data_IF_476639770393
#
_entry.id   IF_476639770393
#
_cell.length_a   1.000
_cell.length_b   1.000
_cell.length_c   1.000
_cell.angle_alpha   90.00
_cell.angle_beta   90.00
_cell.angle_gamma   90.00
#
_symmetry.space_group_name_H-M   'P 1'
#
loop_
_entity.id
_entity.type
_entity.pdbx_description
1 polymer ?
#
# COMPACT_ATOMS: atom_id res chain seq x y z
N UNK A 1 0.51 12.99 -31.56
CA UNK A 1 1.65 12.75 -30.74
C UNK A 1 1.30 11.95 -29.71
N UNK A 2 0.93 11.12 -29.24
CA UNK A 2 0.40 10.56 -27.89
C UNK A 2 1.34 10.61 -26.63
N UNK A 3 1.60 11.61 -25.90
CA UNK A 3 1.90 12.01 -24.33
C UNK A 3 1.30 10.71 -23.59
N UNK A 4 2.14 9.36 -23.55
CA UNK A 4 1.51 8.02 -22.75
C UNK A 4 2.75 7.73 -22.16
N UNK A 5 3.51 7.96 -21.20
CA UNK A 5 4.63 7.37 -20.65
C UNK A 5 4.95 6.96 -19.30
N UNK A 6 4.64 8.56 -18.83
CA UNK A 6 5.16 8.26 -17.04
C UNK A 6 4.80 7.55 -16.05
N UNK A 7 5.62 6.23 -15.71
CA UNK A 7 5.49 5.47 -14.63
C UNK A 7 5.44 6.19 -13.57
N UNK A 8 3.88 6.17 -12.37
CA UNK A 8 3.95 6.75 -11.24
C UNK A 8 4.51 6.46 -10.23
N UNK A 9 4.67 7.50 -9.52
CA UNK A 9 5.59 7.43 -8.10
C UNK A 9 5.11 6.05 -7.14
N UNK A 10 3.46 5.87 -7.09
CA UNK A 10 3.06 5.31 -6.58
C UNK A 10 3.29 3.16 -6.77
N UNK A 11 3.25 3.86 -8.60
CA UNK A 11 3.67 2.45 -9.46
C UNK A 11 5.17 2.11 -8.77
N UNK A 12 6.38 2.60 -8.65
CA UNK A 12 7.53 2.89 -8.82
C UNK A 12 8.02 1.92 -6.77
N UNK A 13 6.77 2.93 -5.99
CA UNK A 13 7.13 2.60 -4.47
C UNK A 13 6.50 0.83 -4.57
N UNK A 14 5.50 0.40 -4.90
CA UNK A 14 4.94 -0.48 -4.86
C UNK A 14 5.95 -1.67 -5.50
N UNK A 15 6.35 -1.53 -6.57
CA UNK A 15 7.37 -2.48 -6.93
C UNK A 15 8.66 -2.75 -6.35
N UNK A 16 9.18 -1.53 -5.98
CA UNK A 16 10.28 -1.27 -5.18
C UNK A 16 10.25 -1.93 -3.34
N UNK A 17 9.02 -1.93 -2.97
CA UNK A 17 8.48 -2.80 -2.08
C UNK A 17 8.71 -4.90 -1.97
N UNK A 18 7.78 -4.76 -3.35
CA UNK A 18 7.90 -5.94 -3.24
C UNK A 18 9.01 -6.72 -4.15
N UNK A 19 10.22 -5.91 -4.70
CA UNK A 19 11.19 -6.83 -5.05
C UNK A 19 12.17 -6.50 -3.62
N UNK A 20 11.99 -5.87 -2.47
CA UNK A 20 12.40 -6.32 -1.58
C UNK A 20 12.21 -7.15 -0.77
N UNK A 21 10.93 -7.62 -0.71
CA UNK A 21 10.43 -8.98 -0.13
C UNK A 21 10.81 -10.52 -0.33
N UNK A 22 11.39 -10.29 -1.64
CA UNK A 22 12.22 -12.14 -2.40
C UNK A 22 12.49 -12.05 -3.62
N UNK A 23 12.61 -10.93 -4.09
CA UNK A 23 13.19 -10.78 -6.15
C UNK A 23 12.15 -11.11 -6.48
N UNK A 24 11.55 -12.27 -6.33
CA UNK A 24 10.44 -12.20 -7.19
C UNK A 24 9.26 -11.99 -6.85
N UNK A 25 8.13 -11.63 -7.45
CA UNK A 25 6.96 -11.16 -7.52
C UNK A 25 5.32 -10.98 -8.41
N UNK A 26 4.44 -11.40 -8.16
CA UNK A 26 3.38 -11.45 -9.50
C UNK A 26 3.05 -10.17 -9.66
N UNK A 27 2.52 -9.99 -11.02
CA UNK A 27 1.57 -9.00 -11.51
C UNK A 27 0.41 -8.71 -10.92
N UNK A 28 -0.47 -9.78 -10.13
CA UNK A 28 -1.70 -9.31 -9.51
C UNK A 28 -1.01 -8.76 -8.32
N UNK A 29 0.09 -9.03 -7.43
CA UNK A 29 0.61 -8.14 -6.28
C UNK A 29 0.76 -6.73 -6.61
N UNK A 30 1.29 -6.56 -7.59
CA UNK A 30 1.29 -5.07 -8.43
C UNK A 30 -0.10 -4.55 -7.78
N UNK A 31 -0.93 -4.79 -8.50
CA UNK A 31 -2.21 -4.70 -8.72
C UNK A 31 -2.86 -4.42 -6.89
N UNK A 32 -2.72 -5.38 -6.39
CA UNK A 32 -2.80 -5.03 -4.67
C UNK A 32 -2.36 -3.73 -4.34
N UNK A 33 -1.08 -3.70 -4.39
CA UNK A 33 -0.27 -2.74 -3.47
C UNK A 33 -1.33 -1.00 -4.26
N UNK A 34 -1.14 -1.43 -5.60
CA UNK A 34 -1.98 0.25 -5.75
C UNK A 34 -4.03 0.18 -5.56
N UNK A 35 -4.40 -0.76 -5.07
CA UNK A 35 -5.54 -0.46 -4.20
C UNK A 35 -6.42 -0.94 -5.58
N UNK A 36 -5.87 -1.70 -7.07
CA UNK A 36 -6.79 -1.55 -8.21
C UNK A 36 -7.89 -2.51 -8.01
N UNK A 37 -8.99 -2.23 -7.88
CA UNK A 37 -10.33 -3.26 -7.65
C UNK A 37 -10.34 -4.25 -8.60
N UNK A 38 -11.00 -5.46 -8.13
CA UNK A 38 -11.52 -6.01 -9.43
C UNK A 38 -12.56 -5.67 -10.80
N UNK A 39 -11.63 -6.29 -11.87
CA UNK A 39 -12.82 -5.50 -13.13
C UNK A 39 -11.66 -5.42 -14.45
N UNK A 40 -12.63 -5.49 -15.63
CA UNK A 40 -11.73 -5.66 -16.53
C UNK A 40 -11.13 -4.48 -16.96
N UNK A 41 -11.43 -3.41 -17.09
CA UNK A 41 -10.76 -2.30 -17.36
C UNK A 41 -9.92 -1.91 -16.60
N UNK A 42 -9.01 -2.23 -15.11
CA UNK A 42 -8.72 -2.37 -14.32
C UNK A 42 -7.76 -3.07 -14.51
N UNK A 43 -7.56 -4.24 -15.10
CA UNK A 43 -6.64 -5.25 -15.64
C UNK A 43 -5.99 -5.06 -16.97
N UNK A 44 -7.07 -4.11 -17.82
CA UNK A 44 -6.16 -3.28 -19.09
C UNK A 44 -5.36 -1.99 -18.45
N UNK A 45 -5.84 -1.21 -17.17
CA UNK A 45 -4.90 -0.59 -17.17
C UNK A 45 -3.61 -1.02 -16.06
N UNK A 46 -3.42 -2.12 -15.36
CA UNK A 46 -2.36 -2.95 -15.11
C UNK A 46 -1.78 -3.46 -16.02
N UNK A 47 -2.40 -3.95 -16.99
CA UNK A 47 -1.57 -4.47 -17.98
C UNK A 47 -0.30 -3.72 -18.62
N UNK A 48 -1.02 -2.13 -18.60
CA UNK A 48 -0.68 -0.78 -19.35
C UNK A 48 0.81 -0.04 -18.97
N UNK A 49 0.57 -0.35 -17.41
CA UNK A 49 1.53 -0.50 -16.46
C UNK A 49 2.92 -1.04 -16.34
N UNK A 50 2.46 -2.82 -16.03
CA UNK A 50 3.48 -3.75 -16.60
C UNK A 50 4.08 -3.49 -17.51
N UNK A 51 3.45 -2.98 -19.14
CA UNK A 51 4.25 -2.90 -20.05
C UNK A 51 4.73 -1.61 -20.17
N UNK A 52 4.53 -0.24 -19.03
CA UNK A 52 5.93 0.64 -19.35
C UNK A 52 6.35 0.59 -18.06
N UNK A 53 6.29 -0.01 -16.99
CA UNK A 53 7.70 -0.52 -16.16
C UNK A 53 8.97 -1.62 -17.01
N UNK A 54 8.67 -2.34 -18.02
CA UNK A 54 8.91 -3.73 -18.69
C UNK A 54 9.91 -2.37 -19.53
N UNK A 55 9.44 -1.58 -20.51
CA UNK A 55 10.06 -0.95 -21.39
C UNK A 55 10.83 0.57 -21.01
N UNK A 56 10.47 0.74 -19.43
CA UNK A 56 11.86 1.68 -19.24
C UNK A 56 12.63 0.89 -18.21
N UNK A 57 13.10 -0.81 -18.50
CA UNK A 57 14.09 -1.48 -17.63
C UNK A 57 13.93 -1.46 -16.07
N UNK A 58 12.84 -1.09 -15.85
CA UNK A 58 12.66 -1.13 -14.08
C UNK A 58 12.65 -2.74 -14.07
N UNK A 59 11.52 -3.48 -14.94
CA UNK A 59 11.11 -5.02 -14.40
C UNK A 59 11.08 -5.71 -15.52
N UNK A 60 11.70 -6.78 -14.99
CA UNK A 60 11.66 -8.00 -16.65
C UNK A 60 10.66 -8.91 -15.69
N UNK A 61 10.23 -9.33 -16.66
CA UNK A 61 8.97 -10.65 -16.85
C UNK A 61 10.45 -12.20 -16.96
N UNK A 62 9.73 -12.91 -15.07
CA UNK A 62 10.77 -14.63 -15.01
C UNK A 62 9.92 -15.74 -15.59
N UNK A 63 9.06 -15.16 -15.81
CA UNK A 63 7.57 -16.41 -16.02
C UNK A 63 6.42 -16.18 -16.41
N UNK A 64 5.11 -16.87 -17.16
CA UNK A 64 4.20 -16.77 -16.90
C UNK A 64 3.80 -18.14 -16.77
N UNK A 65 3.55 -18.22 -15.82
CA UNK A 65 2.42 -20.22 -15.25
C UNK A 65 1.20 -20.38 -16.16
N UNK A 66 0.59 -19.05 -15.96
CA UNK A 66 -0.70 -19.49 -16.52
C UNK A 66 -1.00 -17.77 -17.35
N UNK A 67 -1.81 -17.82 -18.16
CA UNK A 67 -1.40 -16.77 -18.97
C UNK A 67 -2.51 -15.09 -18.84
N UNK A 68 -2.88 -15.67 -17.45
CA UNK A 68 -3.61 -14.16 -16.27
C UNK A 68 -2.23 -13.29 -15.27
N UNK A 69 -1.48 -14.14 -15.41
CA UNK A 69 -0.85 -13.36 -14.69
C UNK A 69 0.98 -14.02 -14.59
N UNK A 70 1.77 -12.50 -14.78
CA UNK A 70 3.13 -12.70 -14.98
C UNK A 70 3.85 -12.84 -13.23
N UNK A 71 5.10 -13.69 -13.26
CA UNK A 71 6.19 -13.65 -12.26
C UNK A 71 7.11 -12.81 -12.79
N UNK A 72 7.39 -11.20 -12.03
CA UNK A 72 8.03 -9.82 -12.50
C UNK A 72 9.70 -10.20 -11.74
N UNK A 73 10.19 -9.78 -11.80
CA UNK A 73 11.93 -9.32 -11.04
C UNK A 73 12.07 -7.67 -11.24
N UNK A 74 12.39 -7.30 -9.91
CA UNK A 74 13.24 -5.80 -10.41
C UNK A 74 14.83 -5.80 -11.84
N UNK A 75 14.87 -5.55 -12.25
CA UNK A 75 15.74 -5.67 -13.32
C UNK A 75 16.97 -4.90 -12.99
N UNK A 76 16.53 -3.64 -12.66
CA UNK A 76 17.74 -2.49 -11.92
C UNK A 76 17.20 -1.69 -10.35
N UNK A 77 17.79 -2.49 -9.46
CA UNK A 77 17.41 -1.17 -8.49
C UNK A 77 18.31 0.41 -8.36
N UNK A 78 19.40 0.26 -9.11
CA UNK A 78 20.15 2.03 -8.94
C UNK A 78 19.17 2.24 -10.03
N UNK A 79 18.26 2.06 -11.12
CA UNK A 79 17.41 2.49 -12.32
C UNK A 79 16.17 3.08 -11.51
N UNK A 80 15.74 1.99 -10.61
CA UNK A 80 14.56 2.01 -10.21
C UNK A 80 14.18 3.34 -9.00
N UNK A 81 15.84 3.12 -7.94
CA UNK A 81 15.98 4.21 -7.24
C UNK A 81 16.31 5.82 -7.82
N UNK A 82 16.50 5.87 -8.80
CA UNK A 82 17.03 7.01 -9.43
C UNK A 82 15.48 7.52 -10.37
N UNK A 83 14.77 6.80 -10.35
CA UNK A 83 13.38 6.92 -11.07
C UNK A 83 12.29 7.78 -10.10
N UNK A 84 12.43 7.03 -9.06
CA UNK A 84 12.05 7.43 -7.66
C UNK A 84 12.32 8.64 -7.44
N UNK A 85 13.43 8.75 -7.29
CA UNK A 85 14.14 10.59 -7.16
C UNK A 85 13.62 11.78 -8.13
N UNK A 86 13.41 11.29 -9.20
CA UNK A 86 12.75 11.74 -10.18
C UNK A 86 11.67 12.15 -10.18
N UNK A 87 10.90 11.03 -9.91
CA UNK A 87 9.39 11.36 -9.70
C UNK A 87 8.93 12.02 -8.27
N UNK A 88 9.59 12.06 -7.51
CA UNK A 88 9.35 13.19 -6.19
C UNK A 88 9.07 14.34 -6.77
N UNK A 89 8.42 15.05 -6.08
CA UNK A 89 8.05 16.84 -6.20
C UNK A 89 9.48 17.32 -5.29
N UNK A 90 9.92 17.99 -6.20
CA UNK A 90 11.10 19.05 -6.11
C UNK A 90 10.48 19.88 -5.02
N UNK A 91 11.01 19.75 -3.82
CA UNK A 91 11.01 20.17 -2.40
C UNK A 91 10.70 21.72 -2.86
N UNK A 92 9.18 21.63 -2.38
CA UNK A 92 8.59 22.99 -2.30
C UNK A 92 9.63 23.71 -1.12
N UNK A 93 10.72 24.59 -1.31
CA UNK A 93 11.05 26.06 -0.92
C UNK A 93 10.08 26.67 -0.77
N UNK A 94 9.34 26.68 -1.01
CA UNK A 94 8.33 28.00 -0.44
C UNK A 94 8.34 28.31 1.22
N UNK A 95 9.15 29.41 1.68
CA UNK A 95 9.01 30.15 3.10
C UNK A 95 8.01 30.65 3.13
N UNK A 96 7.10 29.96 3.46
CA UNK A 96 6.12 30.75 4.31
C UNK A 96 6.17 31.48 4.88
N UNK A 97 6.95 32.52 4.83
CA UNK A 97 6.83 34.14 6.10
C UNK A 97 5.37 34.04 6.63
N UNK A 98 5.64 34.17 7.89
CA UNK A 98 4.68 34.27 8.76
C UNK A 98 3.60 35.39 8.46
N UNK A 99 2.18 35.06 8.34
CA UNK A 99 1.26 36.24 8.32
C UNK A 99 1.52 36.70 9.26
N UNK A 100 1.16 38.17 9.38
CA UNK A 100 0.95 39.21 10.70
C UNK A 100 0.02 38.94 11.15
N UNK A 101 -0.83 38.70 12.37
CA UNK A 101 -1.92 38.73 13.44
C UNK A 101 -3.06 39.94 13.16
N UNK A 102 -3.96 39.47 12.30
CA UNK A 102 -5.27 40.79 12.20
C UNK A 102 -5.15 41.35 13.31
N UNK A 103 -5.06 42.97 13.36
CA UNK A 103 -5.35 43.97 14.51
C UNK A 103 -6.37 43.94 15.15
N UNK A 104 -6.93 43.54 16.69
CA UNK A 104 -7.68 43.39 17.34
C UNK A 104 -8.32 44.90 17.37
N UNK A 105 -9.30 45.03 17.24
CA UNK A 105 -10.11 46.55 16.93
C UNK A 105 -11.02 46.26 17.94
N UNK A 106 -11.27 47.07 19.34
CA UNK A 106 -11.93 47.19 20.49
C UNK A 106 -13.46 47.50 20.38
N UNK A 107 -14.19 46.42 21.17
CA UNK A 107 -15.77 47.04 21.62
C UNK A 107 -16.77 47.44 20.76
N UNK A 108 -17.68 47.27 20.73
CA UNK A 108 -19.37 47.05 21.40
C UNK A 108 -20.26 46.85 21.18
N UNK A 109 -20.98 46.20 22.56
CA UNK A 109 -22.34 46.03 22.60
C UNK A 109 -22.92 44.95 22.06
N UNK A 110 -23.41 43.97 23.05
CA UNK A 110 -24.87 43.63 23.18
C UNK A 110 -25.47 42.89 22.08
N UNK A 111 -26.31 42.04 21.76
CA UNK A 111 -27.48 41.32 22.27
C UNK A 111 -27.40 40.27 23.01
N UNK A 112 -28.61 39.77 23.94
CA UNK A 112 -28.43 38.48 24.35
C UNK A 112 -29.85 37.86 23.87
N UNK A 113 -29.89 36.41 23.75
CA UNK A 113 -30.55 35.83 23.68
C UNK A 113 -29.95 34.32 24.35
N UNK A 114 -31.05 34.56 25.52
CA UNK A 114 -31.72 32.75 26.30
C UNK A 114 -31.37 31.75 25.04
N UNK A 115 -30.79 30.57 26.17
CA UNK A 115 -31.17 29.13 25.98
C UNK A 115 -29.58 28.28 26.52
N UNK A 116 -30.83 27.64 27.68
CA UNK A 116 -29.77 26.76 28.84
C UNK A 116 -29.19 25.97 27.56
N UNK A 117 -27.47 25.50 28.17
CA UNK A 117 -26.84 24.32 27.62
C UNK A 117 -26.01 23.68 28.79
N UNK A 118 -26.53 22.14 28.92
CA UNK A 118 -26.11 21.52 30.40
C UNK A 118 -24.29 21.42 30.20
N UNK A 119 -23.77 21.42 31.21
CA UNK A 119 -22.18 21.44 31.49
C UNK A 119 -22.20 20.35 30.84
N UNK A 120 -21.29 19.95 29.86
CA UNK A 120 -20.42 19.19 29.73
C UNK A 120 -19.29 19.34 29.85
N UNK A 121 -18.94 18.54 30.91
CA UNK A 121 -17.98 17.89 31.52
C UNK A 121 -17.25 17.42 30.41
N UNK A 122 -15.86 17.68 30.19
CA UNK A 122 -14.65 17.21 29.50
C UNK A 122 -13.99 16.11 29.92
N UNK A 123 -14.42 15.02 29.68
CA UNK A 123 -13.99 13.92 29.87
C UNK A 123 -12.74 14.18 29.71
N UNK A 124 -11.17 14.00 30.80
CA UNK A 124 -10.02 14.02 30.23
C UNK A 124 -9.42 13.30 28.92
N UNK A 125 -8.91 14.27 27.97
CA UNK A 125 -8.64 13.71 27.10
C UNK A 125 -7.34 12.73 27.18
N UNK A 126 -7.63 11.10 27.57
CA UNK A 126 -6.25 10.10 28.21
C UNK A 126 -5.09 10.63 26.76
N UNK A 127 -4.58 10.65 27.82
CA UNK A 127 -3.03 11.21 27.13
C UNK A 127 -2.34 10.36 26.39
N UNK A 128 -1.70 10.64 25.01
CA UNK A 128 -1.54 10.06 24.44
C UNK A 128 -0.30 8.65 24.85
N UNK A 129 -0.64 6.98 24.39
CA UNK A 129 0.26 6.12 25.54
C UNK A 129 1.96 6.66 25.13
N UNK A 130 2.52 6.81 26.50
CA UNK A 130 4.24 7.20 26.58
C UNK A 130 4.86 6.58 25.27
N UNK A 131 6.01 6.78 24.62
CA UNK A 131 7.03 5.96 23.56
C UNK A 131 6.98 4.71 24.00
N UNK A 132 7.08 4.16 25.20
CA UNK A 132 7.55 3.05 25.48
C UNK A 132 6.38 1.78 25.73
N UNK A 133 5.68 2.56 26.08
CA UNK A 133 3.90 1.76 25.90
C UNK A 133 3.63 1.60 24.57
N UNK A 134 4.11 2.30 23.89
CA UNK A 134 3.40 1.91 22.12
C UNK A 134 4.40 0.91 21.44
N UNK A 135 5.66 1.01 22.16
CA UNK A 135 6.42 -0.07 21.59
C UNK A 135 6.20 -1.15 22.10
N UNK A 136 5.96 -1.38 23.19
CA UNK A 136 5.25 -2.56 23.78
C UNK A 136 4.26 -3.42 23.17
N UNK A 137 2.92 -2.20 22.87
CA UNK A 137 1.85 -2.46 22.01
C UNK A 137 1.92 -2.69 20.57
N UNK A 138 3.23 -2.12 20.34
CA UNK A 138 3.15 -2.68 18.60
C UNK A 138 3.89 -4.42 18.82
N UNK A 139 4.82 -4.53 19.41
CA UNK A 139 5.32 -5.91 19.73
C UNK A 139 3.97 -7.13 19.66
N UNK A 140 3.29 -6.61 20.56
CA UNK A 140 2.41 -7.61 21.21
C UNK A 140 1.66 -7.68 19.85
N UNK A 141 0.73 -6.44 19.41
CA UNK A 141 0.61 -6.39 17.66
C UNK A 141 0.95 -7.36 16.60
N UNK A 142 2.56 -7.44 16.52
CA UNK A 142 3.11 -8.09 15.69
C UNK A 142 3.33 -9.37 15.82
N UNK A 143 3.61 -10.18 17.26
CA UNK A 143 3.48 -11.26 17.74
C UNK A 143 2.01 -11.65 17.58
N UNK A 144 0.80 -11.12 17.56
CA UNK A 144 -0.45 -11.77 17.60
C UNK A 144 -0.33 -11.63 15.85
N UNK A 145 -0.30 -11.25 14.91
CA UNK A 145 -0.17 -11.11 13.01
C UNK A 145 1.08 -12.43 12.69
N UNK A 146 2.36 -12.35 13.65
CA UNK A 146 2.61 -13.92 13.13
C UNK A 146 2.12 -15.01 13.49
N UNK A 147 1.44 -15.04 14.61
CA UNK A 147 0.81 -16.23 15.18
C UNK A 147 -0.49 -16.07 14.08
N UNK A 148 -1.60 -15.20 13.59
CA UNK A 148 -2.27 -15.67 12.70
C UNK A 148 -2.05 -15.96 11.41
N UNK A 149 -1.16 -15.34 11.01
CA UNK A 149 -0.15 -15.52 9.71
C UNK A 149 0.13 -17.04 9.45
N UNK A 150 0.73 -17.64 10.49
CA UNK A 150 1.31 -19.08 11.15
C UNK A 150 0.20 -20.05 10.90
N UNK A 151 -1.36 -19.60 11.70
CA UNK A 151 -2.03 -20.45 11.35
C UNK A 151 -2.90 -20.22 10.06
N UNK A 152 -2.73 -19.32 9.42
CA UNK A 152 -3.34 -19.31 7.88
C UNK A 152 -2.32 -20.52 6.88
N UNK A 153 -1.50 -19.89 7.09
CA UNK A 153 -0.09 -20.92 6.56
C UNK A 153 -0.04 -22.54 6.54
N UNK A 154 -1.03 -22.97 7.45
CA UNK A 154 -1.26 -24.02 7.97
C UNK A 154 -2.05 -24.69 7.47
N UNK A 155 -3.20 -24.17 7.46
CA UNK A 155 -4.57 -24.18 6.54
C UNK A 155 -4.36 -24.19 5.37
N UNK A 156 -3.77 -23.59 4.68
CA UNK A 156 -3.61 -23.49 3.11
C UNK A 156 -3.09 -24.79 2.43
N UNK A 157 -2.01 -24.86 3.63
CA UNK A 157 -1.08 -26.40 3.54
C UNK A 157 -2.00 -27.87 3.24
N UNK A 158 -3.03 -27.31 4.57
CA UNK A 158 -3.47 -28.66 5.01
C UNK A 158 -4.58 -28.68 3.65
N UNK A 159 -5.06 -27.30 2.95
CA UNK A 159 -5.85 -27.50 1.73
C UNK A 159 -4.95 -28.00 0.40
N UNK A 160 -3.86 -27.73 0.48
CA UNK A 160 -3.03 -28.36 -0.41
C UNK A 160 -2.87 -29.94 -0.63
N UNK A 161 -2.72 -30.08 0.86
CA UNK A 161 -2.12 -31.42 0.91
C UNK A 161 -3.73 -32.67 0.38
N UNK A 162 -5.28 -32.20 1.07
CA UNK A 162 -6.00 -32.20 0.80
C UNK A 162 -6.38 -32.75 -0.69
N UNK A 163 -6.02 -31.33 -1.96
CA UNK A 163 -6.74 -31.54 -3.03
C UNK A 163 -5.43 -32.16 -3.47
N UNK A 164 -4.10 -32.47 -3.17
CA UNK A 164 -3.02 -33.07 -3.55
C UNK A 164 -3.54 -35.03 -3.90
N UNK A 165 -3.97 -35.29 -2.61
CA UNK A 165 -4.58 -36.58 -2.41
C UNK A 165 -5.95 -37.07 -3.02
N UNK A 166 -6.60 -35.90 -3.21
CA UNK A 166 -7.55 -36.17 -4.14
C UNK A 166 -7.39 -36.14 -5.73
N UNK A 167 -6.16 -35.37 -5.95
CA UNK A 167 -6.08 -36.07 -7.20
C UNK A 167 -5.10 -37.19 -7.51
N UNK A 168 -4.77 -37.79 -6.57
CA UNK A 168 -4.01 -39.19 -6.39
C UNK A 168 -4.79 -39.62 -6.70
N UNK A 169 -5.76 -39.79 -5.69
CA UNK A 169 -6.61 -41.12 -6.10
C UNK A 169 -7.79 -40.85 -7.62
N UNK A 170 -7.80 -39.36 -7.90
CA UNK A 170 -8.43 -39.53 -9.05
C UNK A 170 -7.57 -40.46 -10.68
N UNK A 171 -6.28 -40.12 -10.57
CA UNK A 171 -5.30 -40.37 -11.30
C UNK A 171 -5.67 -42.02 -11.22
N UNK A 172 -5.46 -42.63 -9.98
CA UNK A 172 -5.57 -44.05 -9.61
C UNK A 172 -6.87 -44.83 -9.97
N UNK A 173 -7.85 -44.08 -9.81
CA UNK A 173 -8.74 -44.82 -10.57
C UNK A 173 -9.13 -44.71 -11.85
N UNK A 174 -8.10 -43.99 -12.90
CA UNK A 174 -7.87 -43.91 -14.81
C UNK A 174 -6.89 -44.20 -15.02
N UNK A 175 -6.00 -45.09 -13.99
CA UNK A 175 -4.88 -46.04 -14.08
C UNK A 175 -5.14 -47.22 -14.19
#
# INVERSE_FOLDING_TARGET
>A
MVTSGSVTLPTLRAVRRLGANGGVFQSIEVRAELGYAEGSDEAHRMHSVIARLKANGIIEVVGTPRKRHQYLRVADEPTLRRQIERALPAKATRSEEPRPLPRQVPATSREQVEGDEPTHERSPLASPPSAPQRVLMLEDQVAALEERTRADLNSLRAELDDTRARLDQLIALWS
#
